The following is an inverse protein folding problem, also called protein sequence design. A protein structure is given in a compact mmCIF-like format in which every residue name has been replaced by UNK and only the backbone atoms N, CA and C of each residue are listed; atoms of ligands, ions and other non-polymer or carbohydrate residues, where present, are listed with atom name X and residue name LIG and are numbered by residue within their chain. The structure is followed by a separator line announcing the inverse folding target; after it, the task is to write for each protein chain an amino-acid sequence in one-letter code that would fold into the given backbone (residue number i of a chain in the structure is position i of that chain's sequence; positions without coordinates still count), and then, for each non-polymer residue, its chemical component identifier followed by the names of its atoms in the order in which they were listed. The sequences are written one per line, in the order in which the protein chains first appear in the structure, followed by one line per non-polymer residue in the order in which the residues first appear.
data_IF_563049383729
#
_entry.id   IF_563049383729
#
_cell.length_a   1.000
_cell.length_b   1.000
_cell.length_c   1.000
_cell.angle_alpha   90.00
_cell.angle_beta   90.00
_cell.angle_gamma   90.00
#
_symmetry.space_group_name_H-M   'P 1'
#
loop_
_entity.id
_entity.type
_entity.pdbx_description
1 polymer ?
#
# COMPACT_ATOMS: atom_id res chain seq x y z
N UNK A 1 3.89 -13.84 12.55
CA UNK A 1 4.33 -12.28 12.03
C UNK A 1 4.08 -11.45 13.17
N UNK A 2 5.31 -10.46 13.41
CA UNK A 2 5.89 -9.60 14.31
C UNK A 2 4.62 -8.41 14.07
N UNK A 3 4.31 -7.88 15.12
CA UNK A 3 3.42 -6.92 15.27
C UNK A 3 4.58 -5.31 15.80
N UNK A 4 3.92 -4.51 16.17
CA UNK A 4 5.25 -3.07 16.02
C UNK A 4 5.71 -3.33 17.60
N UNK A 5 5.03 -3.62 18.34
CA UNK A 5 5.76 -3.88 19.64
C UNK A 5 7.10 -4.99 19.81
N UNK A 6 6.91 -5.95 18.98
CA UNK A 6 7.64 -6.98 18.82
C UNK A 6 9.19 -6.56 17.86
N UNK A 7 8.75 -5.55 17.28
CA UNK A 7 9.73 -5.39 15.95
C UNK A 7 10.57 -4.29 16.73
N UNK A 8 9.95 -3.40 18.27
CA UNK A 8 10.66 -2.32 18.51
C UNK A 8 11.61 -2.96 19.44
N UNK A 9 11.11 -3.83 20.14
CA UNK A 9 11.64 -4.79 21.29
C UNK A 9 13.32 -5.16 20.24
N UNK A 10 12.64 -6.11 18.83
CA UNK A 10 13.97 -6.46 18.23
C UNK A 10 14.77 -5.50 18.18
N UNK A 11 14.56 -4.48 17.60
CA UNK A 11 15.43 -2.96 16.47
C UNK A 11 15.84 -2.23 17.93
N UNK A 12 15.73 -2.89 18.92
CA UNK A 12 16.54 -1.46 20.33
C UNK A 12 15.49 -0.15 20.53
N UNK A 13 14.73 -0.11 19.77
CA UNK A 13 14.12 1.02 19.82
C UNK A 13 12.85 1.47 20.78
N UNK A 14 12.35 2.25 20.97
CA UNK A 14 11.25 3.02 22.10
C UNK A 14 9.81 3.11 20.96
N UNK A 15 8.75 2.24 21.45
CA UNK A 15 7.80 2.30 19.74
C UNK A 15 7.34 3.86 20.37
N UNK A 16 6.75 4.58 19.38
CA UNK A 16 6.24 5.35 19.23
C UNK A 16 4.76 5.32 18.64
N UNK A 17 4.49 6.52 18.31
CA UNK A 17 2.62 6.64 17.87
C UNK A 17 2.72 6.34 16.08
N UNK A 18 1.98 5.90 15.60
CA UNK A 18 1.86 5.28 14.21
C UNK A 18 1.56 6.22 13.64
N UNK A 19 2.07 7.16 12.35
CA UNK A 19 1.90 7.85 11.38
C UNK A 19 2.28 7.49 10.11
N UNK A 20 0.93 6.74 9.70
CA UNK A 20 0.70 6.49 7.85
C UNK A 20 0.89 7.42 7.28
N UNK A 21 1.41 8.63 7.17
CA UNK A 21 1.54 9.66 6.20
C UNK A 21 3.60 9.50 5.98
N UNK A 22 3.96 9.23 7.22
CA UNK A 22 5.95 9.53 7.04
C UNK A 22 6.29 8.49 6.51
N UNK A 23 5.81 7.81 5.81
CA UNK A 23 5.92 6.35 4.50
C UNK A 23 4.61 5.46 3.88
N UNK A 24 4.76 5.41 2.87
CA UNK A 24 4.12 4.46 2.05
C UNK A 24 5.22 3.65 1.00
N UNK A 25 4.63 2.38 0.82
CA UNK A 25 5.14 1.43 0.00
C UNK A 25 4.09 1.34 -1.68
N UNK A 26 5.05 1.71 -2.51
CA UNK A 26 4.57 1.36 -3.77
C UNK A 26 4.99 0.47 -3.80
N UNK A 27 3.43 -0.61 -4.77
CA UNK A 27 3.07 -1.48 -5.53
C UNK A 27 3.14 -1.14 -7.46
N UNK A 28 3.70 -1.11 -8.03
CA UNK A 28 3.93 -1.03 -9.66
C UNK A 28 3.15 -2.30 -9.83
N UNK A 29 1.71 -2.34 -11.03
CA UNK A 29 1.53 -3.38 -11.70
C UNK A 29 1.27 -3.10 -12.95
N UNK A 30 0.79 -4.26 -13.84
CA UNK A 30 1.03 -4.06 -15.48
C UNK A 30 -0.26 -3.37 -16.11
N UNK A 31 -1.37 -3.51 -15.53
CA UNK A 31 -2.58 -3.05 -16.40
C UNK A 31 -3.55 -2.13 -14.78
N UNK A 32 -4.92 -1.01 -15.20
CA UNK A 32 -5.47 -1.04 -14.68
C UNK A 32 -6.20 -1.91 -13.69
N UNK A 33 -6.74 -3.46 -14.55
CA UNK A 33 -7.36 -4.30 -14.40
C UNK A 33 -6.54 -5.15 -12.37
N UNK A 34 -5.30 -5.24 -12.86
CA UNK A 34 -4.52 -5.64 -11.51
C UNK A 34 -4.52 -4.90 -10.36
N UNK A 35 -4.56 -3.23 -10.70
CA UNK A 35 -4.65 -2.29 -9.60
C UNK A 35 -5.99 -2.51 -8.65
N UNK A 36 -7.11 -3.09 -9.76
CA UNK A 36 -8.49 -3.38 -9.28
C UNK A 36 -8.16 -4.83 -8.13
N UNK A 37 -8.00 -5.66 -8.96
CA UNK A 37 -7.53 -7.04 -8.31
C UNK A 37 -6.78 -6.81 -6.89
N UNK A 38 -5.95 -6.39 -6.77
CA UNK A 38 -4.98 -6.61 -5.82
C UNK A 38 -5.78 -5.45 -4.87
N UNK A 39 -6.16 -4.24 -4.80
CA UNK A 39 -7.12 -3.49 -4.21
C UNK A 39 -8.50 -4.44 -3.62
N UNK A 40 -8.65 -4.92 -4.18
CA UNK A 40 -9.92 -6.11 -3.50
C UNK A 40 -9.17 -7.24 -2.82
N UNK A 41 -7.69 -7.46 -3.25
CA UNK A 41 -7.17 -8.93 -2.76
C UNK A 41 -6.92 -8.27 -1.06
N UNK A 42 -6.65 -6.95 -1.20
CA UNK A 42 -6.27 -6.13 0.18
C UNK A 42 -7.35 -6.04 0.72
N UNK A 43 -8.45 -5.73 0.49
CA UNK A 43 -10.08 -5.64 1.26
C UNK A 43 -10.46 -7.14 2.08
N UNK A 44 -9.68 -8.17 1.34
CA UNK A 44 -10.59 -9.18 1.55
C UNK A 44 -9.32 -9.95 2.56
N UNK A 45 -8.88 -9.28 2.57
CA UNK A 45 -7.50 -9.69 3.48
C UNK A 45 -7.68 -8.79 4.85
N UNK A 46 -8.79 -7.75 5.19
CA UNK A 46 -8.97 -7.01 6.34
C UNK A 46 -7.87 -5.48 6.29
N UNK A 47 -7.69 -5.20 4.87
CA UNK A 47 -6.79 -3.63 4.59
C UNK A 47 -7.94 -2.96 4.81
N UNK A 48 -8.28 -1.93 5.39
CA UNK A 48 -8.87 -0.51 5.30
C UNK A 48 -8.43 0.20 3.96
N UNK A 49 -9.54 0.39 3.09
CA UNK A 49 -9.77 1.11 1.59
C UNK A 49 -9.28 2.74 1.93
N UNK A 50 -8.47 3.72 2.59
CA UNK A 50 -8.43 4.87 2.62
C UNK A 50 -8.53 5.75 1.08
N UNK A 51 -8.07 5.20 -0.26
CA UNK A 51 -8.41 5.88 -1.65
C UNK A 51 -8.73 4.60 -2.36
N UNK A 52 -10.10 4.25 -2.91
CA UNK A 52 -10.71 3.75 -4.03
C UNK A 52 -9.75 3.82 -5.30
N UNK A 53 -9.49 2.73 -6.12
CA UNK A 53 -8.64 2.86 -7.19
C UNK A 53 -9.20 4.12 -7.89
N UNK A 54 -8.67 5.15 -8.76
CA UNK A 54 -9.21 6.26 -9.70
C UNK A 54 -8.09 6.40 -10.54
N UNK A 55 -8.43 7.19 -11.54
CA UNK A 55 -7.52 7.81 -12.71
C UNK A 55 -6.58 8.76 -11.89
N UNK A 56 -5.05 9.13 -12.37
CA UNK A 56 -4.75 10.04 -11.55
C UNK A 56 -4.22 11.18 -12.61
N UNK A 57 -4.13 12.85 -11.69
CA UNK A 57 -3.90 13.53 -12.65
C UNK A 57 -2.49 13.27 -13.79
N UNK A 58 -1.69 12.80 -13.44
CA UNK A 58 -0.47 12.46 -14.58
C UNK A 58 -0.63 11.57 -15.45
N UNK A 59 -2.01 10.51 -16.02
CA UNK A 59 -2.08 9.59 -16.65
C UNK A 59 -2.52 8.06 -16.09
N UNK A 60 -1.64 8.03 -14.75
CA UNK A 60 -2.58 6.35 -14.78
C UNK A 60 -3.32 6.26 -13.49
N UNK A 61 -2.93 5.03 -13.17
CA UNK A 61 -4.37 4.42 -12.18
C UNK A 61 -3.92 4.04 -10.76
N UNK A 62 -4.38 4.50 -9.68
CA UNK A 62 -4.44 4.32 -8.44
C UNK A 62 -5.05 4.16 -7.23
N UNK A 63 -4.80 3.73 -6.38
CA UNK A 63 -5.31 3.53 -4.45
C UNK A 63 -4.39 3.17 -3.82
N UNK A 64 -5.01 3.60 -2.68
CA UNK A 64 -4.42 3.54 -1.40
C UNK A 64 -5.30 2.62 -0.27
N UNK A 65 -4.15 1.81 0.28
CA UNK A 65 -5.04 1.45 1.35
C UNK A 65 -3.90 1.24 2.61
N UNK A 66 -4.35 0.63 4.11
CA UNK A 66 -3.73 0.76 5.19
C UNK A 66 -3.87 -1.10 5.84
N UNK A 67 -2.72 -1.40 5.82
CA UNK A 67 -3.11 -3.06 6.01
C UNK A 67 -3.66 -2.80 7.87
N UNK A 68 -3.29 -4.18 8.01
CA UNK A 68 -4.15 -4.07 9.60
C UNK A 68 -3.10 -3.89 10.33
N UNK A 69 -1.95 -4.03 10.20
CA UNK A 69 -0.86 -3.29 11.18
C UNK A 69 -0.72 -1.73 10.89
N UNK A 70 -1.33 -1.04 10.00
CA UNK A 70 -1.47 0.23 9.47
C UNK A 70 -0.37 0.82 8.80
N UNK A 71 0.28 0.55 8.17
CA UNK A 71 0.80 0.81 7.00
C UNK A 71 0.10 1.20 5.85
N UNK A 72 1.21 2.19 5.52
CA UNK A 72 0.28 2.85 3.97
C UNK A 72 1.03 2.35 2.89
N UNK A 73 0.02 2.03 1.77
CA UNK A 73 0.13 1.24 0.45
C UNK A 73 -0.21 2.06 -0.37
N UNK A 74 0.41 2.19 -1.83
CA UNK A 74 -0.26 2.55 -2.96
C UNK A 74 -0.26 1.13 -4.22
N UNK A 75 -1.21 1.48 -4.38
CA UNK A 75 -0.78 0.23 -5.80
C UNK A 75 -1.29 1.14 -6.90
N UNK A 76 -0.41 0.98 -8.30
CA UNK A 76 -0.56 1.76 -9.14
C UNK A 76 0.25 1.05 -10.48
N UNK A 77 -0.59 1.92 -11.70
CA UNK A 77 -0.97 1.29 -12.93
C UNK A 77 0.37 2.83 -13.50
N UNK A 78 0.87 2.49 -13.96
CA UNK A 78 2.10 4.08 -14.90
C UNK A 78 1.82 3.35 -16.21
N UNK A 79 1.13 3.72 -17.24
CA UNK A 79 1.25 3.42 -18.48
C UNK A 79 2.73 3.95 -19.00
N UNK A 80 3.46 4.75 -18.49
CA UNK A 80 4.23 5.22 -19.61
C UNK A 80 5.95 3.84 -18.78
N UNK A 81 5.54 3.22 -18.09
CA UNK A 81 7.20 2.39 -16.98
C UNK A 81 6.19 0.99 -17.87
N UNK A 82 7.75 0.63 -18.56
CA UNK A 82 7.53 -1.16 -18.77
C UNK A 82 7.73 -1.97 -17.25
N UNK A 83 7.18 -2.64 -16.78
CA UNK A 83 7.68 -3.24 -15.55
C UNK A 83 8.12 -4.72 -15.77
N UNK A 84 9.14 -4.95 -16.18
CA UNK A 84 10.09 -6.29 -16.58
C UNK A 84 10.02 -7.45 -15.42
N UNK A 85 9.59 -8.18 -15.40
CA UNK A 85 10.00 -9.09 -13.94
C UNK A 85 11.41 -9.98 -13.98
#
# INVERSE_FOLDING_TARGET
MKNAKDIAHDAKINQTVSSPTEFTTGHNVGSKEEVDKVMEQAKKAGANITDPPHDTFWGGYSGYFQDPDGHLWEVVWNPQWEINE
#
